data_IF_691399445745
#
_entry.id   IF_691399445745
#
_cell.length_a   1.000
_cell.length_b   1.000
_cell.length_c   1.000
_cell.angle_alpha   90.00
_cell.angle_beta   90.00
_cell.angle_gamma   90.00
#
_symmetry.space_group_name_H-M   'P 1'
#
loop_
_entity.id
_entity.type
_entity.pdbx_description
1 polymer ?
#
# COMPACT_ATOMS: atom_id res chain seq x y z
N UNK A 1 -11.90 -20.05 19.64
CA UNK A 1 -10.52 -18.81 20.34
C UNK A 1 -10.67 -17.35 20.59
N UNK A 2 -9.82 -17.24 21.53
CA UNK A 2 -10.14 -15.76 21.85
C UNK A 2 -9.84 -14.56 21.42
N UNK A 3 -10.76 -13.39 20.87
CA UNK A 3 -10.21 -12.56 20.32
C UNK A 3 -9.30 -11.45 20.81
N UNK A 4 -8.60 -11.94 21.89
CA UNK A 4 -7.79 -11.05 22.78
C UNK A 4 -6.76 -11.56 22.31
N UNK A 5 -6.28 -9.99 21.99
CA UNK A 5 -4.61 -10.01 21.39
C UNK A 5 -3.59 -9.92 22.45
N UNK A 6 -4.22 -10.08 23.79
CA UNK A 6 -2.92 -9.49 25.35
C UNK A 6 -1.53 -10.23 24.80
N UNK A 7 -2.00 -11.55 24.88
CA UNK A 7 -1.26 -12.65 24.90
C UNK A 7 -0.13 -12.58 23.50
N UNK A 8 -0.35 -12.13 22.41
CA UNK A 8 0.43 -11.82 21.49
C UNK A 8 1.01 -10.20 21.77
N UNK A 9 0.79 -9.45 22.34
CA UNK A 9 1.62 -8.22 22.91
C UNK A 9 2.34 -8.35 23.79
N UNK A 10 1.93 -8.94 25.08
CA UNK A 10 2.75 -9.36 26.25
C UNK A 10 4.66 -9.77 26.03
N UNK A 11 4.22 -10.50 24.50
CA UNK A 11 5.53 -11.30 24.42
C UNK A 11 5.90 -10.45 23.04
N UNK A 12 5.81 -8.63 22.70
CA UNK A 12 5.69 -8.15 22.14
C UNK A 12 6.02 -7.11 22.26
N UNK A 13 7.29 -6.21 22.69
CA UNK A 13 7.29 -5.05 23.66
C UNK A 13 7.46 -4.03 22.19
N UNK A 14 6.40 -2.74 22.64
CA UNK A 14 6.76 -1.70 21.89
C UNK A 14 7.83 -0.69 21.55
N UNK A 15 8.30 -0.55 20.62
CA UNK A 15 9.98 0.45 20.62
C UNK A 15 9.26 1.72 19.81
N UNK A 16 9.28 3.04 21.08
CA UNK A 16 9.24 4.16 20.20
C UNK A 16 10.10 4.58 18.83
N UNK A 17 9.64 4.98 18.12
CA UNK A 17 10.42 5.36 16.92
C UNK A 17 11.26 4.53 15.90
N UNK A 18 10.87 3.27 16.27
CA UNK A 18 11.36 1.80 15.48
C UNK A 18 10.16 0.97 15.21
N UNK A 19 10.44 0.59 13.48
CA UNK A 19 9.68 -0.53 13.65
C UNK A 19 9.70 -1.93 14.12
N UNK A 20 9.05 -2.51 14.10
CA UNK A 20 9.03 -3.45 14.37
C UNK A 20 8.07 -4.42 13.60
N UNK A 21 8.57 -5.49 12.86
CA UNK A 21 8.03 -6.09 11.57
C UNK A 21 8.28 -7.61 12.05
N UNK A 22 7.35 -8.86 11.79
CA UNK A 22 7.46 -10.05 11.55
C UNK A 22 7.21 -10.78 10.21
N UNK A 23 7.53 -12.12 9.74
CA UNK A 23 6.61 -12.81 9.08
C UNK A 23 5.97 -13.35 10.15
N UNK A 24 4.72 -14.34 9.77
CA UNK A 24 4.16 -15.35 10.29
C UNK A 24 3.40 -16.03 9.32
N UNK A 25 3.05 -17.37 9.62
CA UNK A 25 2.33 -18.25 8.73
C UNK A 25 0.95 -17.74 9.52
N UNK A 26 -0.21 -17.55 8.72
CA UNK A 26 -1.58 -17.78 9.14
C UNK A 26 -2.40 -19.27 8.89
N UNK A 27 -3.68 -18.96 9.68
CA UNK A 27 -4.23 -20.58 9.87
C UNK A 27 -4.68 -21.10 7.90
N UNK A 28 -4.93 -20.11 7.18
CA UNK A 28 -4.98 -20.50 5.94
C UNK A 28 -3.86 -20.70 5.36
N UNK A 29 -2.52 -20.95 5.71
CA UNK A 29 -1.00 -21.45 5.23
C UNK A 29 -0.67 -20.09 4.61
N UNK A 30 -1.11 -19.20 4.54
CA UNK A 30 -0.35 -17.95 3.80
C UNK A 30 0.23 -17.01 4.70
N UNK A 31 1.56 -16.53 4.34
CA UNK A 31 2.05 -15.81 4.78
C UNK A 31 2.11 -14.71 5.29
N UNK A 32 1.95 -13.54 6.25
CA UNK A 32 1.36 -12.63 6.81
C UNK A 32 2.26 -11.84 7.52
N UNK A 33 2.65 -10.65 7.25
CA UNK A 33 3.17 -9.61 7.83
C UNK A 33 2.38 -9.17 9.14
N UNK A 34 3.21 -8.76 10.17
CA UNK A 34 3.03 -8.33 11.48
C UNK A 34 3.42 -7.04 11.98
N UNK A 35 2.85 -6.20 12.23
CA UNK A 35 3.87 -5.10 12.39
C UNK A 35 3.38 -4.41 13.82
N UNK A 36 3.89 -4.29 15.35
CA UNK A 36 4.16 -3.58 15.96
C UNK A 36 3.66 -2.17 16.35
N UNK A 37 2.40 -1.75 17.12
CA UNK A 37 2.40 -0.29 16.96
C UNK A 37 1.90 0.03 18.38
N UNK A 38 2.02 0.85 18.99
CA UNK A 38 1.56 1.18 20.09
C UNK A 38 0.75 0.16 21.26
N UNK A 39 -0.36 0.25 20.99
CA UNK A 39 -1.36 -0.08 22.01
C UNK A 39 -2.08 -1.78 20.82
N UNK A 40 -1.37 -2.02 20.02
CA UNK A 40 -1.77 -3.27 19.02
C UNK A 40 -0.96 -3.51 18.05
N UNK A 41 -1.33 -4.38 16.96
CA UNK A 41 -0.27 -4.44 15.94
C UNK A 41 -0.97 -4.58 14.98
N UNK A 42 -1.09 -4.39 13.75
CA UNK A 42 -1.05 -4.71 12.54
C UNK A 42 -1.20 -5.75 11.62
N UNK A 43 -1.80 -6.92 11.46
CA UNK A 43 -1.67 -7.90 10.30
C UNK A 43 -2.06 -7.80 8.98
N UNK A 44 -1.34 -8.06 7.95
CA UNK A 44 -1.46 -8.16 6.76
C UNK A 44 -1.00 -9.55 5.56
N UNK A 45 -1.62 -9.57 4.59
CA UNK A 45 -0.96 -10.16 3.84
C UNK A 45 0.32 -9.77 2.91
N UNK A 46 1.45 -10.77 2.93
CA UNK A 46 2.69 -10.69 2.28
C UNK A 46 2.53 -10.34 0.94
N UNK A 47 1.56 -10.98 0.01
CA UNK A 47 1.31 -10.96 -1.06
C UNK A 47 -0.71 -10.48 -1.52
N UNK A 48 -0.45 -9.88 -2.79
CA UNK A 48 -1.74 -9.30 -2.94
C UNK A 48 -2.45 -8.18 -2.14
N UNK A 49 -3.15 -7.72 -1.99
CA UNK A 49 -3.86 -6.83 -1.33
C UNK A 49 -3.65 -6.90 0.31
N UNK A 50 -3.38 -6.01 0.91
CA UNK A 50 -2.42 -6.10 2.50
C UNK A 50 -3.90 -6.23 3.45
N UNK A 51 -5.28 -6.23 3.46
CA UNK A 51 -6.41 -6.62 3.89
C UNK A 51 -7.32 -8.13 3.65
N UNK A 52 -6.18 -8.39 2.43
CA UNK A 52 -7.19 -9.71 1.60
C UNK A 52 -8.39 -9.46 1.27
N UNK A 53 -8.51 -8.61 0.81
CA UNK A 53 -9.92 -7.83 0.33
C UNK A 53 -9.73 -8.28 -1.02
N UNK A 54 -11.33 -8.05 -2.05
CA UNK A 54 -11.15 -7.92 -3.66
C UNK A 54 -12.30 -6.92 -3.63
N UNK A 55 -12.11 -5.76 -3.82
CA UNK A 55 -13.16 -4.78 -4.00
C UNK A 55 -13.43 -5.07 -5.16
N UNK A 56 -14.67 -4.54 -5.55
CA UNK A 56 -15.72 -4.95 -7.00
C UNK A 56 -15.17 -6.65 -7.32
N UNK A 57 -14.63 -7.55 -6.69
CA UNK A 57 -14.00 -8.53 -7.09
C UNK A 57 -12.38 -8.41 -7.49
N UNK A 58 -12.04 -6.90 -7.85
CA UNK A 58 -10.79 -6.78 -8.63
C UNK A 58 -9.37 -6.95 -7.44
N UNK A 59 -8.54 -7.32 -7.95
CA UNK A 59 -7.16 -7.39 -6.85
C UNK A 59 -7.01 -5.86 -5.98
N UNK A 60 -7.54 -4.84 -6.39
CA UNK A 60 -7.03 -3.65 -5.99
C UNK A 60 -8.40 -2.70 -6.21
N UNK A 61 -8.09 -1.55 -5.30
CA UNK A 61 -9.19 -0.54 -6.13
C UNK A 61 -9.11 0.18 -6.67
N UNK A 62 -7.68 0.62 -6.90
CA UNK A 62 -7.04 1.14 -8.07
C UNK A 62 -7.48 0.54 -9.01
N UNK A 63 -7.17 -0.67 -9.71
CA UNK A 63 -7.93 -2.09 -10.98
C UNK A 63 -9.05 -1.79 -11.22
N UNK A 64 -9.71 -1.03 -10.44
CA UNK A 64 -11.10 -1.63 -10.32
C UNK A 64 -12.02 -0.04 -11.27
N UNK A 65 -11.32 0.62 -10.70
CA UNK A 65 -10.90 2.36 -11.57
C UNK A 65 -10.26 2.63 -12.51
N UNK A 66 -9.06 1.78 -12.69
CA UNK A 66 -8.29 2.02 -14.17
C UNK A 66 -9.12 1.42 -14.93
N UNK A 67 -9.89 0.01 -14.93
CA UNK A 67 -11.06 -0.21 -15.79
C UNK A 67 -12.51 0.25 -16.12
N UNK A 68 -12.55 1.31 -14.54
CA UNK A 68 -14.04 1.69 -15.42
C UNK A 68 -13.12 3.26 -16.11
N UNK A 69 -12.18 3.20 -16.04
CA UNK A 69 -12.16 4.72 -16.96
C UNK A 69 -11.92 3.90 -18.72
N UNK A 70 -10.95 2.86 -18.83
CA UNK A 70 -11.24 2.00 -19.89
C UNK A 70 -12.44 1.82 -20.42
N UNK A 71 -13.51 1.65 -19.65
CA UNK A 71 -14.75 1.58 -20.37
C UNK A 71 -15.47 3.25 -20.32
N UNK A 72 -15.12 3.73 -19.61
CA UNK A 72 -15.32 5.36 -20.08
C UNK A 72 -14.83 5.79 -21.25
N UNK A 73 -13.95 5.65 -21.76
CA UNK A 73 -12.75 5.74 -23.38
C UNK A 73 -13.62 5.04 -23.98
N UNK A 74 -13.80 3.53 -23.67
CA UNK A 74 -14.50 2.76 -25.34
C UNK A 74 -15.42 3.27 -25.25
N UNK A 75 -16.44 4.16 -24.67
CA UNK A 75 -17.90 4.85 -24.77
C UNK A 75 -18.03 5.94 -25.32
N UNK A 76 -16.64 6.89 -25.60
CA UNK A 76 -16.50 8.00 -25.99
C UNK A 76 -15.21 8.27 -27.13
N UNK A 77 -15.08 7.42 -27.71
CA UNK A 77 -14.06 7.18 -29.02
C UNK A 77 -12.86 7.56 -28.55
N UNK A 78 -12.37 7.46 -27.07
CA UNK A 78 -10.99 7.25 -26.72
C UNK A 78 -10.71 8.04 -25.48
N UNK A 79 -11.75 9.46 -25.62
CA UNK A 79 -11.38 10.94 -24.84
C UNK A 79 -11.73 10.00 -23.04
N UNK A 80 -11.20 10.90 -22.31
CA UNK A 80 -11.82 10.65 -20.74
C UNK A 80 -12.25 12.17 -20.25
N UNK A 81 -12.51 12.63 -20.98
CA UNK A 81 -13.44 13.84 -20.62
C UNK A 81 -14.79 13.80 -19.99
N UNK A 82 -14.85 14.17 -18.77
CA UNK A 82 -15.98 14.19 -18.16
C UNK A 82 -15.41 12.77 -16.74
N UNK A 83 -14.75 12.37 -16.79
CA UNK A 83 -14.24 11.02 -16.26
C UNK A 83 -13.63 11.55 -14.93
N UNK A 84 -14.68 11.05 -13.70
CA UNK A 84 -13.94 11.98 -12.02
C UNK A 84 -14.62 10.54 -11.26
N UNK A 85 -13.76 10.53 -9.78
CA UNK A 85 -13.73 10.05 -9.48
C UNK A 85 -14.61 10.67 -8.06
N UNK A 86 -15.22 10.91 -7.35
CA UNK A 86 -16.00 11.41 -6.04
C UNK A 86 -15.10 11.53 -4.77
N UNK A 87 -15.25 12.60 -3.55
CA UNK A 87 -15.02 12.29 -2.59
C UNK A 87 -14.32 10.94 -1.77
N UNK A 88 -15.31 10.13 -1.65
CA UNK A 88 -15.69 8.77 -0.88
C UNK A 88 -14.40 8.00 -1.76
N UNK A 89 -14.95 7.77 -3.19
CA UNK A 89 -14.11 7.26 -4.40
C UNK A 89 -12.48 7.29 -3.58
N UNK A 90 -12.14 8.94 -3.91
CA UNK A 90 -10.47 9.18 -2.90
C UNK A 90 -10.27 8.76 -1.79
N UNK A 91 -11.06 9.11 -1.11
CA UNK A 91 -11.17 8.86 0.45
C UNK A 91 -10.46 6.70 0.64
N UNK A 92 -11.27 5.91 -0.06
CA UNK A 92 -11.17 4.18 -0.66
C UNK A 92 -9.56 3.96 -1.16
N UNK A 93 -9.44 4.72 -1.86
CA UNK A 93 -8.04 5.01 -2.66
C UNK A 93 -6.88 5.41 -2.01
N UNK A 94 -7.13 6.76 -0.92
CA UNK A 94 -6.14 6.95 0.47
C UNK A 94 -5.84 5.54 1.43
N UNK A 95 -7.21 4.87 1.64
CA UNK A 95 -7.22 4.06 2.45
C UNK A 95 -6.09 2.26 1.72
N UNK A 96 -6.32 2.73 1.04
CA UNK A 96 -5.62 1.75 -0.14
C UNK A 96 -3.83 2.19 -0.31
N UNK A 97 -3.13 3.63 -0.26
CA UNK A 97 -2.37 3.92 -0.22
C UNK A 97 -1.21 3.46 1.41
N UNK A 98 -2.24 3.92 2.18
CA UNK A 98 -2.07 3.30 3.89
C UNK A 98 -1.99 1.86 3.64
N UNK A 99 -2.20 1.44 3.55
CA UNK A 99 -2.59 -0.36 3.61
C UNK A 99 -1.09 -0.41 3.30
N UNK A 100 -0.81 -0.21 2.04
CA UNK A 100 0.73 -0.42 0.85
C UNK A 100 1.70 0.02 1.79
N UNK A 101 1.69 1.33 2.29
CA UNK A 101 2.48 2.10 2.98
C UNK A 101 2.79 1.09 3.47
N UNK A 102 2.38 1.06 4.83
CA UNK A 102 2.20 0.20 6.03
C UNK A 102 3.27 -0.97 5.87
N UNK A 103 2.49 -1.60 4.60
CA UNK A 103 3.36 -3.12 4.64
C UNK A 103 4.67 -2.97 3.95
N UNK A 104 5.01 -1.50 2.68
CA UNK A 104 6.35 -1.24 2.22
C UNK A 104 6.84 -0.73 3.34
N UNK A 105 6.65 -0.71 4.66
CA UNK A 105 7.97 -0.25 6.10
C UNK A 105 8.36 -1.59 6.30
N UNK A 106 7.02 -2.55 6.62
CA UNK A 106 7.53 -3.95 7.02
C UNK A 106 8.59 -4.33 6.13
N UNK A 107 8.55 -4.46 4.77
CA UNK A 107 9.08 -5.01 3.85
C UNK A 107 10.42 -4.55 4.12
N UNK A 108 10.67 -3.46 4.18
CA UNK A 108 12.00 -2.65 4.00
C UNK A 108 12.45 -2.88 5.64
N UNK A 109 12.28 -3.33 7.02
CA UNK A 109 12.40 -3.64 7.88
C UNK A 109 13.21 -5.12 7.67
N UNK A 110 12.38 -5.96 7.08
CA UNK A 110 12.19 -7.51 6.96
C UNK A 110 13.18 -7.75 5.94
N UNK A 111 14.06 -6.53 5.21
CA UNK A 111 14.85 -6.35 3.84
C UNK A 111 14.59 -7.74 2.68
N UNK A 112 13.09 -7.22 2.48
CA UNK A 112 12.39 -7.72 1.48
C UNK A 112 12.29 -6.66 0.25
N UNK A 113 13.24 -5.62 -0.32
CA UNK A 113 13.69 -4.88 -1.07
C UNK A 113 12.45 -4.94 -2.15
N UNK A 114 12.77 -6.10 -2.52
CA UNK A 114 11.74 -5.85 -4.05
C UNK A 114 10.31 -5.76 -3.78
N UNK A 115 10.06 -6.39 -2.67
CA UNK A 115 8.17 -6.34 -2.02
C UNK A 115 8.19 -4.55 -1.51
N UNK A 116 9.05 -3.40 -1.28
CA UNK A 116 8.98 -2.40 -1.19
C UNK A 116 8.67 -1.57 -2.13
N UNK A 117 10.18 -2.06 -3.43
CA UNK A 117 9.85 -1.69 -4.86
C UNK A 117 8.05 -1.73 -5.17
N UNK A 118 7.87 -3.13 -5.10
CA UNK A 118 6.32 -3.34 -5.98
C UNK A 118 5.34 -2.41 -4.52
N UNK A 119 5.41 -2.32 -3.11
CA UNK A 119 4.31 -1.85 -2.83
C UNK A 119 4.66 -0.08 -3.30
N UNK A 120 5.71 0.23 -3.63
CA UNK A 120 5.84 1.38 -3.58
C UNK A 120 5.28 1.93 -5.00
N UNK A 121 5.57 1.73 -5.97
CA UNK A 121 5.03 1.46 -7.27
C UNK A 121 3.16 1.71 -7.32
N UNK A 122 2.69 0.43 -6.50
CA UNK A 122 1.41 0.92 -6.86
C UNK A 122 0.63 2.26 -5.85
N UNK A 123 1.14 2.58 -4.98
CA UNK A 123 1.38 3.81 -4.40
C UNK A 123 1.43 5.01 -5.26
N UNK A 124 2.76 5.01 -5.59
CA UNK A 124 2.69 5.85 -7.09
C UNK A 124 1.53 5.97 -7.97
N UNK A 125 1.35 5.36 -8.71
CA UNK A 125 0.43 5.08 -9.84
C UNK A 125 -0.70 5.07 -9.41
N UNK A 126 -1.06 4.89 -8.01
CA UNK A 126 -2.52 5.54 -7.30
C UNK A 126 -2.10 7.11 -6.87
N UNK A 127 -1.36 7.61 -6.75
CA UNK A 127 -1.43 9.12 -6.59
C UNK A 127 -1.28 9.65 -7.80
N UNK A 128 -0.87 9.40 -8.83
CA UNK A 128 -0.79 9.67 -10.07
C UNK A 128 -2.31 9.72 -10.60
N UNK A 129 -3.08 8.13 -10.40
CA UNK A 129 -4.71 8.42 -10.95
C UNK A 129 -5.37 9.07 -9.96
N UNK A 130 -5.53 9.25 -8.94
CA UNK A 130 -5.85 10.22 -7.99
C UNK A 130 -5.69 12.14 -8.56
N UNK A 131 -4.50 12.59 -8.87
CA UNK A 131 -4.33 13.43 -9.51
C UNK A 131 -4.61 13.72 -10.63
N UNK A 132 -5.08 12.93 -11.74
CA UNK A 132 -6.03 13.15 -12.42
C UNK A 132 -7.35 13.26 -12.76
N UNK A 133 -7.81 12.62 -11.87
CA UNK A 133 -9.31 11.98 -12.04
C UNK A 133 -10.06 12.52 -10.76
N UNK A 134 -9.74 13.23 -9.83
CA UNK A 134 -10.29 13.45 -8.30
C UNK A 134 -11.30 14.61 -9.31
N UNK A 135 -12.32 14.59 -9.02
CA UNK A 135 -13.43 15.91 -9.00
C UNK A 135 -12.92 16.84 -8.34
N UNK A 136 -12.19 17.59 -7.25
CA UNK A 136 -11.92 18.46 -6.57
C UNK A 136 -9.93 18.16 -6.50
N UNK A 137 -10.19 19.34 -7.29
CA UNK A 137 -8.42 19.80 -7.64
C UNK A 137 -7.81 19.61 -5.86
N UNK A 138 -8.15 20.18 -5.28
CA UNK A 138 -7.84 20.28 -3.82
C UNK A 138 -7.23 18.37 -3.09
N UNK A 139 -8.61 17.41 -3.52
CA UNK A 139 -8.25 16.52 -3.24
C UNK A 139 -7.11 15.88 -3.97
N UNK A 140 -6.62 15.71 -5.24
CA UNK A 140 -5.78 15.57 -5.77
C UNK A 140 -4.45 16.55 -5.06
N UNK A 141 -4.18 17.19 -5.05
CA UNK A 141 -2.87 18.17 -4.19
C UNK A 141 -2.61 17.59 -2.78
N UNK A 142 -3.71 17.29 -2.00
CA UNK A 142 -3.46 16.79 -0.63
C UNK A 142 -2.88 15.46 -1.20
N UNK A 143 -2.82 14.31 -2.08
CA UNK A 143 -2.87 13.48 -1.90
C UNK A 143 -1.13 13.03 -2.55
N UNK A 144 -0.40 14.57 -2.95
CA UNK A 144 0.24 14.32 -3.36
C UNK A 144 1.31 14.59 -2.40
N UNK A 145 0.98 14.64 -1.03
CA UNK A 145 1.84 14.92 0.15
C UNK A 145 2.48 13.69 0.63
N UNK A 146 1.91 12.90 -0.06
CA UNK A 146 2.72 11.09 0.09
C UNK A 146 3.65 10.87 -0.67
N UNK A 147 3.97 11.63 -1.88
CA UNK A 147 4.83 11.05 -2.92
C UNK A 147 6.08 11.07 -2.15
N UNK A 148 6.09 12.48 -1.67
CA UNK A 148 8.13 12.50 -1.32
C UNK A 148 8.70 11.12 -0.52
N UNK A 149 7.63 10.88 0.36
CA UNK A 149 7.71 9.71 1.18
C UNK A 149 7.34 7.88 1.06
N UNK A 150 7.09 8.09 -0.21
CA UNK A 150 7.23 7.09 -1.02
C UNK A 150 8.23 6.76 -1.59
N UNK A 151 8.65 8.08 -2.10
CA UNK A 151 9.76 8.01 -3.37
C UNK A 151 11.10 7.36 -2.56
N UNK A 152 11.37 8.44 -1.71
CA UNK A 152 12.19 7.90 -0.22
C UNK A 152 12.80 6.71 -0.02
N UNK A 153 11.09 6.15 0.16
CA UNK A 153 11.62 4.36 0.75
C UNK A 153 11.72 3.45 -0.46
N UNK A 154 10.87 3.90 -1.51
CA UNK A 154 11.49 3.48 -3.08
C UNK A 154 13.06 3.45 -3.27
N UNK A 155 13.34 4.40 -2.95
CA UNK A 155 15.03 5.05 -3.32
C UNK A 155 15.73 4.54 -2.51
N UNK A 156 15.00 3.87 -0.87
CA UNK A 156 16.21 3.51 0.29
C UNK A 156 16.21 2.18 -0.41
N UNK A 157 15.09 1.37 -0.59
CA UNK A 157 15.07 0.13 -0.85
C UNK A 157 15.73 -0.36 -1.67
N UNK A 158 15.59 -0.01 -3.25
CA UNK A 158 16.58 -0.09 -4.14
C UNK A 158 17.95 0.12 -4.17
N UNK A 159 18.52 1.02 -3.08
CA UNK A 159 19.97 1.41 -3.14
C UNK A 159 20.76 0.79 -2.36
N UNK A 160 19.53 0.19 -1.17
CA UNK A 160 19.85 -0.63 -0.13
C UNK A 160 20.21 -2.12 -0.88
N UNK A 161 19.72 -2.80 -1.86
CA UNK A 161 19.12 -3.75 -2.74
C UNK A 161 20.70 -3.95 -3.40
N UNK A 162 20.99 -2.97 -4.36
CA UNK A 162 21.79 -2.78 -4.96
C UNK A 162 23.49 -3.09 -3.90
N UNK A 163 23.63 -2.47 -2.62
CA UNK A 163 24.36 -2.29 -1.45
C UNK A 163 25.00 -3.85 -1.65
N UNK A 164 23.78 -4.50 -0.69
CA UNK A 164 23.67 -5.98 -0.82
C UNK A 164 24.27 -6.83 -1.74
N UNK A 165 24.05 -6.60 -2.75
CA UNK A 165 24.23 -7.45 -4.07
C UNK A 165 25.85 -7.18 -4.62
N UNK A 166 26.50 -6.49 -4.02
CA UNK A 166 27.96 -5.92 -4.44
C UNK A 166 27.64 -5.22 -5.77
N UNK A 167 26.80 -4.66 -6.21
CA UNK A 167 26.20 -4.59 -7.81
C UNK A 167 26.73 -2.83 -7.84
N UNK A 168 27.78 -2.11 -7.78
CA UNK A 168 27.96 -1.25 -7.93
C UNK A 168 28.08 -0.01 -8.97
N UNK A 169 27.80 -0.73 -10.22
CA UNK A 169 27.91 -0.32 -11.81
C UNK A 169 29.13 0.53 -12.39
#
# INVERSE_FOLDING_TARGET
MSDDIGKILENWDYRLGRVDARRVTGDDGSEKLQMRIDLGLLQMNAQFRPDGKRPFGHPTLLEHFLLRLEKHRKKNGGEDDDFSINPDECAKLQQEAIQFHHRSICNFELNDFEAVERDTDHILELLDFVQDYAAQEEIGSSFQQFRPQTIMMQTRAVGTQFITDENYG
#
